data_IF_776796533633
#
_entry.id   IF_776796533633
#
_cell.length_a   1.000
_cell.length_b   1.000
_cell.length_c   1.000
_cell.angle_alpha   90.00
_cell.angle_beta   90.00
_cell.angle_gamma   90.00
#
_symmetry.space_group_name_H-M   'P 1'
#
loop_
_entity.id
_entity.type
_entity.pdbx_description
1 polymer ?
2 polymer ?
#
# COMPACT_ATOMS: atom_id res chain seq x y z
N UNK A 2 -4.45 18.63 -9.09
CA UNK A 2 -4.75 17.42 -8.34
C UNK A 2 -4.54 17.63 -6.84
N UNK A 3 -4.61 18.87 -6.41
CA UNK A 3 -4.45 19.22 -5.01
C UNK A 3 -5.55 18.62 -4.16
N UNK A 4 -6.76 18.63 -4.71
CA UNK A 4 -7.90 18.06 -4.01
C UNK A 4 -7.93 16.55 -4.27
N UNK A 5 -7.02 16.09 -5.12
CA UNK A 5 -6.92 14.68 -5.45
C UNK A 5 -5.96 13.97 -4.50
N UNK A 6 -4.84 14.62 -4.17
CA UNK A 6 -3.89 14.01 -3.24
C UNK A 6 -4.56 13.72 -1.92
N UNK A 7 -5.33 14.69 -1.43
CA UNK A 7 -6.04 14.53 -0.16
C UNK A 7 -6.82 13.23 -0.15
N UNK A 8 -7.21 12.78 -1.34
CA UNK A 8 -7.96 11.54 -1.48
C UNK A 8 -7.05 10.40 -1.94
N UNK A 9 -5.95 10.77 -2.60
CA UNK A 9 -5.00 9.78 -3.09
C UNK A 9 -4.26 9.11 -1.94
N UNK A 10 -4.22 9.79 -0.79
CA UNK A 10 -3.55 9.25 0.39
C UNK A 10 -4.46 8.25 1.10
N UNK A 11 -5.67 8.71 1.44
CA UNK A 11 -6.64 7.84 2.11
C UNK A 11 -6.89 6.59 1.27
N UNK A 12 -6.66 6.70 -0.03
CA UNK A 12 -6.86 5.58 -0.94
C UNK A 12 -5.84 4.48 -0.67
N UNK A 13 -4.56 4.83 -0.70
CA UNK A 13 -3.50 3.86 -0.45
C UNK A 13 -3.38 3.56 1.04
N UNK A 14 -3.38 4.61 1.85
CA UNK A 14 -3.27 4.44 3.30
C UNK A 14 -4.25 3.39 3.81
N UNK A 15 -5.36 3.22 3.09
CA UNK A 15 -6.37 2.23 3.45
C UNK A 15 -5.98 0.85 2.93
N UNK A 16 -5.31 0.82 1.79
CA UNK A 16 -4.88 -0.43 1.17
C UNK A 16 -3.50 -0.83 1.71
N UNK A 17 -2.53 0.06 1.54
CA UNK A 17 -1.17 -0.19 2.01
C UNK A 17 -1.17 -0.71 3.45
N UNK A 18 -2.12 -0.22 4.25
CA UNK A 18 -2.23 -0.64 5.64
C UNK A 18 -2.94 -1.99 5.75
N UNK A 19 -3.90 -2.22 4.87
CA UNK A 19 -4.66 -3.47 4.88
C UNK A 19 -3.78 -4.66 4.50
N UNK A 20 -2.76 -4.39 3.68
CA UNK A 20 -1.85 -5.45 3.24
C UNK A 20 -0.71 -5.64 4.23
N UNK A 21 -0.03 -4.55 4.58
CA UNK A 21 1.08 -4.60 5.51
C UNK A 21 0.74 -5.42 6.75
N UNK A 22 -0.54 -5.45 7.10
CA UNK A 22 -1.00 -6.19 8.28
C UNK A 22 -1.26 -7.65 7.93
N UNK A 23 -1.63 -7.91 6.69
CA UNK A 23 -1.90 -9.27 6.24
C UNK A 23 -0.64 -9.95 5.72
N UNK A 24 0.23 -9.16 5.11
CA UNK A 24 1.48 -9.67 4.55
C UNK A 24 2.46 -10.03 5.68
N UNK A 25 2.36 -9.32 6.79
CA UNK A 25 3.23 -9.56 7.94
C UNK A 25 3.04 -10.97 8.50
N UNK A 26 1.91 -11.59 8.18
CA UNK A 26 1.62 -12.92 8.66
C UNK A 26 1.66 -13.96 7.53
N UNK A 27 1.19 -13.55 6.35
CA UNK A 27 1.18 -14.45 5.19
C UNK A 27 2.57 -14.99 4.89
N UNK A 28 3.50 -14.10 4.57
CA UNK A 28 4.87 -14.50 4.26
C UNK A 28 5.73 -14.51 5.53
N UNK A 29 5.34 -15.31 6.50
CA UNK A 29 6.08 -15.41 7.75
C UNK A 29 7.35 -16.23 7.57
N UNK A 30 7.23 -17.35 6.86
CA UNK A 30 8.36 -18.23 6.60
C UNK A 30 9.09 -17.83 5.33
N UNK A 31 8.32 -17.39 4.33
CA UNK A 31 8.91 -16.99 3.07
C UNK A 31 9.42 -15.55 3.11
N UNK B 2 -1.40 18.40 -4.71
CA UNK B 2 -0.39 17.72 -5.50
C UNK B 2 0.95 18.19 -5.11
N UNK B 3 1.08 19.47 -5.16
CA UNK B 3 2.30 20.09 -4.85
C UNK B 3 3.10 19.23 -3.91
N UNK B 4 4.27 18.81 -4.36
CA UNK B 4 5.19 17.92 -3.62
C UNK B 4 5.03 18.06 -2.10
N UNK B 5 3.83 18.40 -1.72
CA UNK B 5 3.42 18.56 -0.34
C UNK B 5 2.86 17.24 0.14
N UNK B 6 2.06 16.67 -0.74
CA UNK B 6 1.42 15.39 -0.53
C UNK B 6 1.89 14.43 -1.59
N UNK B 7 2.08 14.98 -2.78
CA UNK B 7 2.53 14.24 -3.93
C UNK B 7 3.83 13.51 -3.64
N UNK B 8 4.59 14.02 -2.67
CA UNK B 8 5.85 13.38 -2.30
C UNK B 8 5.61 12.26 -1.28
N UNK B 9 4.47 12.31 -0.60
CA UNK B 9 4.13 11.31 0.41
C UNK B 9 3.36 10.13 -0.18
N UNK B 10 2.55 10.39 -1.21
CA UNK B 10 1.78 9.34 -1.85
C UNK B 10 2.68 8.25 -2.41
N UNK B 11 3.85 8.67 -2.91
CA UNK B 11 4.80 7.72 -3.49
C UNK B 11 5.30 6.72 -2.44
N UNK B 12 5.05 7.03 -1.17
CA UNK B 12 5.49 6.15 -0.08
C UNK B 12 4.43 5.12 0.29
N UNK B 13 3.21 5.30 -0.22
CA UNK B 13 2.12 4.37 0.08
C UNK B 13 1.95 3.33 -1.02
N UNK B 14 1.86 3.80 -2.25
CA UNK B 14 1.67 2.91 -3.40
C UNK B 14 2.98 2.23 -3.80
N UNK B 15 4.11 2.80 -3.38
CA UNK B 15 5.41 2.23 -3.70
C UNK B 15 5.53 0.80 -3.20
N UNK B 16 5.36 0.61 -1.90
CA UNK B 16 5.46 -0.71 -1.29
C UNK B 16 4.13 -1.46 -1.41
N UNK B 17 3.03 -0.73 -1.32
CA UNK B 17 1.70 -1.33 -1.42
C UNK B 17 1.53 -2.07 -2.74
N UNK B 18 1.97 -1.46 -3.82
CA UNK B 18 1.84 -2.06 -5.15
C UNK B 18 2.52 -3.43 -5.20
N UNK B 19 3.60 -3.58 -4.44
CA UNK B 19 4.34 -4.84 -4.40
C UNK B 19 3.57 -5.91 -3.66
N UNK B 20 3.16 -5.61 -2.43
CA UNK B 20 2.40 -6.57 -1.63
C UNK B 20 1.12 -6.95 -2.34
N UNK B 21 0.32 -5.95 -2.71
CA UNK B 21 -0.94 -6.18 -3.42
C UNK B 21 -0.79 -7.23 -4.51
N UNK B 22 0.41 -7.35 -5.05
CA UNK B 22 0.69 -8.31 -6.11
C UNK B 22 1.07 -9.69 -5.56
N UNK B 23 1.85 -9.69 -4.48
CA UNK B 23 2.31 -10.94 -3.87
C UNK B 23 1.34 -11.44 -2.78
N UNK B 24 0.52 -10.56 -2.25
CA UNK B 24 -0.43 -10.92 -1.19
C UNK B 24 -1.09 -12.28 -1.48
N UNK B 25 -1.83 -12.35 -2.56
CA UNK B 25 -2.52 -13.59 -2.95
C UNK B 25 -1.52 -14.71 -3.17
N UNK B 26 -0.32 -14.36 -3.61
CA UNK B 26 0.73 -15.35 -3.86
C UNK B 26 1.20 -15.99 -2.56
N UNK B 27 1.18 -15.22 -1.48
CA UNK B 27 1.62 -15.72 -0.18
C UNK B 27 0.59 -16.69 0.40
N UNK B 28 -0.65 -16.23 0.52
CA UNK B 28 -1.72 -17.05 1.06
C UNK B 28 -1.98 -18.27 0.18
N UNK B 29 -2.00 -18.05 -1.13
CA UNK B 29 -2.24 -19.12 -2.09
C UNK B 29 -1.08 -20.11 -2.10
N UNK B 30 0.08 -19.65 -2.56
CA UNK B 30 1.27 -20.49 -2.64
C UNK B 30 2.03 -20.46 -1.31
N UNK B 31 2.40 -21.64 -0.83
CA UNK B 31 3.13 -21.74 0.42
C UNK B 31 3.74 -23.11 0.64
#
# INVERSE_FOLDING_TARGET
XEVAQLEKEVAQLEAENYQLEQEVAQLEHEGX
XEVQALKKRVQALKARNYALKQKVQALRHKGX
#
